data_IF_277414404257
#
_entry.id   IF_277414404257
#
_cell.length_a   1.000
_cell.length_b   1.000
_cell.length_c   1.000
_cell.angle_alpha   90.00
_cell.angle_beta   90.00
_cell.angle_gamma   90.00
#
_symmetry.space_group_name_H-M   'P 1'
#
loop_
_entity.id
_entity.type
_entity.pdbx_description
1 polymer ?
#
# COMPACT_ATOMS: atom_id res chain seq x y z
N UNK A 1 -29.71 -17.77 -23.29
CA UNK A 1 -29.88 -17.24 -22.19
C UNK A 1 -28.36 -17.08 -21.85
N UNK A 2 -27.60 -15.97 -21.86
CA UNK A 2 -25.76 -16.26 -21.99
C UNK A 2 -25.66 -16.55 -20.73
N UNK A 3 -24.41 -17.18 -20.56
CA UNK A 3 -23.72 -17.66 -19.24
C UNK A 3 -22.64 -16.44 -18.77
N UNK A 4 -23.34 -16.25 -17.82
CA UNK A 4 -22.63 -15.49 -16.90
C UNK A 4 -21.13 -15.64 -17.15
N UNK A 5 -20.50 -15.07 -17.49
CA UNK A 5 -18.53 -15.04 -17.24
C UNK A 5 -18.65 -14.27 -15.87
N UNK A 6 -18.80 -15.19 -15.11
CA UNK A 6 -18.33 -14.63 -13.79
C UNK A 6 -16.46 -15.02 -14.02
N UNK A 7 -15.91 -13.69 -13.67
CA UNK A 7 -14.78 -13.34 -13.86
C UNK A 7 -14.20 -14.45 -12.99
N UNK A 8 -13.67 -15.84 -12.69
CA UNK A 8 -13.08 -16.44 -11.31
C UNK A 8 -11.96 -15.40 -11.40
N UNK A 9 -11.51 -14.70 -10.01
CA UNK A 9 -10.89 -14.53 -8.98
C UNK A 9 -9.84 -15.48 -9.25
N UNK A 10 -8.39 -15.66 -10.21
CA UNK A 10 -7.79 -16.77 -10.46
C UNK A 10 -7.67 -16.95 -8.72
N UNK A 11 -7.36 -18.34 -8.53
CA UNK A 11 -6.77 -18.64 -7.31
C UNK A 11 -5.56 -18.63 -7.04
N UNK A 12 -4.36 -18.48 -8.12
CA UNK A 12 -2.86 -18.47 -8.02
C UNK A 12 -1.88 -17.47 -7.39
N UNK A 13 -2.84 -16.84 -6.79
CA UNK A 13 -2.37 -16.47 -5.66
C UNK A 13 -2.68 -15.71 -4.24
N UNK A 14 -3.34 -17.04 -3.73
CA UNK A 14 -4.06 -16.21 -2.24
C UNK A 14 -2.57 -16.35 -1.70
N UNK A 15 -1.45 -15.96 -2.08
CA UNK A 15 0.05 -15.82 -0.98
C UNK A 15 0.26 -14.89 -1.99
N UNK A 16 0.06 -14.24 -2.74
CA UNK A 16 0.73 -12.66 -3.12
C UNK A 16 1.19 -11.58 -2.44
N UNK A 17 0.44 -11.50 -1.29
CA UNK A 17 0.98 -10.73 -0.49
C UNK A 17 2.64 -11.39 0.18
N UNK A 18 2.51 -11.96 0.06
CA UNK A 18 3.98 -12.95 1.15
C UNK A 18 5.21 -12.32 -0.48
N UNK A 19 5.50 -12.03 -1.68
CA UNK A 19 5.88 -11.55 -2.46
C UNK A 19 6.17 -9.57 -1.89
N UNK A 20 7.48 -9.23 -1.55
CA UNK A 20 7.86 -8.17 -1.07
C UNK A 20 7.47 -6.85 -2.22
N UNK A 21 6.54 -6.41 -1.72
CA UNK A 21 6.52 -5.02 -2.42
C UNK A 21 7.24 -3.68 -2.37
N UNK A 22 7.57 -3.29 -2.52
CA UNK A 22 8.71 -1.78 -2.67
C UNK A 22 7.04 -0.41 -2.05
N UNK A 23 7.97 0.19 -1.02
CA UNK A 23 7.32 0.94 -0.48
C UNK A 23 8.14 2.42 -1.57
N UNK A 24 6.81 2.93 -2.13
CA UNK A 24 7.14 4.04 -2.97
C UNK A 24 6.43 5.52 -2.74
N UNK A 25 5.84 5.74 -2.12
CA UNK A 25 4.89 6.78 -1.38
C UNK A 25 4.72 7.23 -0.46
N UNK A 26 5.06 8.59 0.20
CA UNK A 26 5.07 9.00 2.04
C UNK A 26 4.32 9.83 1.09
N UNK A 27 2.77 9.95 2.55
CA UNK A 27 2.09 11.35 2.49
C UNK A 27 2.31 12.21 3.53
N UNK A 28 2.43 13.14 3.24
CA UNK A 28 2.46 14.34 4.27
C UNK A 28 1.65 15.11 4.66
N UNK A 29 0.90 15.08 5.63
CA UNK A 29 0.39 16.25 6.26
C UNK A 29 1.01 17.10 6.73
N UNK A 30 -0.23 18.29 6.48
CA UNK A 30 0.05 20.01 6.77
C UNK A 30 -0.06 20.14 8.55
N UNK A 31 -0.34 18.87 9.45
CA UNK A 31 -0.13 19.24 10.96
C UNK A 31 0.93 18.44 11.21
N UNK A 32 1.57 18.05 10.61
CA UNK A 32 2.90 17.68 10.67
C UNK A 32 2.75 15.48 10.38
N UNK A 33 3.93 15.40 10.09
CA UNK A 33 4.29 13.68 9.44
C UNK A 33 4.09 13.34 8.51
N UNK A 34 4.93 11.87 8.22
CA UNK A 34 5.38 11.50 7.08
C UNK A 34 5.03 9.98 7.20
N UNK A 35 3.98 9.56 6.51
CA UNK A 35 3.48 8.55 6.39
C UNK A 35 3.74 7.36 5.00
N UNK A 36 4.56 6.42 5.44
CA UNK A 36 4.71 5.48 4.60
C UNK A 36 3.46 4.99 3.67
N UNK A 37 3.16 4.62 2.78
CA UNK A 37 1.76 4.03 2.06
C UNK A 37 2.19 2.84 1.87
N UNK A 38 1.20 2.05 2.13
CA UNK A 38 1.05 0.57 1.95
C UNK A 38 1.36 0.47 0.29
N UNK A 39 2.03 -0.33 -0.68
CA UNK A 39 1.99 -0.53 -1.86
C UNK A 39 0.75 -1.61 -2.59
N UNK A 40 -0.30 -2.28 -1.56
CA UNK A 40 -0.78 -3.19 -2.13
C UNK A 40 -2.42 -2.49 -1.80
N UNK A 41 -2.32 -2.26 -0.77
CA UNK A 41 -4.17 -1.28 -0.44
C UNK A 41 -3.98 0.27 -0.27
N UNK A 42 -2.88 0.78 -0.48
CA UNK A 42 -3.21 2.58 -0.65
C UNK A 42 -3.15 3.09 0.74
N UNK A 43 -3.36 2.44 2.22
CA UNK A 43 -3.49 2.81 3.31
C UNK A 43 -1.82 3.42 4.21
N UNK A 44 -1.99 4.10 4.59
CA UNK A 44 -1.07 4.93 5.42
C UNK A 44 -0.50 3.90 6.49
N UNK A 45 0.54 3.38 6.45
CA UNK A 45 1.58 2.79 7.34
C UNK A 45 1.87 3.44 8.65
N UNK A 46 0.99 2.77 10.06
CA UNK A 46 1.50 3.37 11.10
C UNK A 46 3.22 3.20 11.63
N UNK A 47 3.87 2.61 11.23
CA UNK A 47 5.28 2.57 11.49
C UNK A 47 6.16 2.35 9.95
N UNK A 48 6.89 3.18 9.84
CA UNK A 48 8.54 3.16 9.08
C UNK A 48 9.34 1.55 9.24
N UNK A 49 9.82 1.06 8.14
CA UNK A 49 10.70 -0.09 8.47
C UNK A 49 10.05 -1.38 8.93
N UNK A 50 8.47 -1.70 8.76
CA UNK A 50 7.96 -2.94 9.39
C UNK A 50 8.10 -4.01 8.50
N UNK A 51 8.06 -5.36 8.40
CA UNK A 51 8.09 -5.85 7.64
C UNK A 51 6.85 -6.26 7.06
N UNK A 52 5.43 -6.14 7.12
CA UNK A 52 4.58 -6.51 6.42
C UNK A 52 3.33 -5.32 7.04
N UNK A 53 2.15 -4.86 6.10
CA UNK A 53 1.25 -4.48 6.49
C UNK A 53 0.39 -4.72 7.39
N UNK A 54 0.25 -3.84 8.35
CA UNK A 54 -1.05 -4.43 9.84
C UNK A 54 -2.37 -4.76 8.74
N UNK A 55 -2.69 -4.11 7.78
CA UNK A 55 -4.18 -4.11 7.33
C UNK A 55 -4.63 -5.08 6.58
N UNK A 56 -3.23 -5.16 5.71
CA UNK A 56 -3.63 -6.00 4.16
C UNK A 56 -2.40 -7.38 4.30
N UNK A 57 -1.35 -7.70 5.72
CA UNK A 57 -0.46 -8.62 5.19
C UNK A 57 0.69 -8.46 4.39
N UNK A 58 0.23 -7.59 3.50
CA UNK A 58 1.84 -7.18 2.56
C UNK A 58 2.70 -7.33 2.98
N UNK A 59 3.67 -7.81 2.61
CA UNK A 59 5.23 -7.72 2.86
C UNK A 59 5.70 -6.69 1.89
N UNK A 60 6.60 -5.89 2.54
CA UNK A 60 6.98 -4.75 2.45
C UNK A 60 9.13 -4.58 2.04
N UNK A 61 9.23 -4.07 1.07
CA UNK A 61 10.36 -3.21 0.70
C UNK A 61 11.07 -2.44 0.79
N UNK A 62 12.03 -1.97 1.47
CA UNK A 62 12.01 -0.65 1.89
C UNK A 62 13.39 -0.30 1.61
N UNK A 63 14.21 -0.84 0.53
CA UNK A 63 15.41 -1.18 -0.15
C UNK A 63 15.18 0.52 -1.05
N UNK A 64 14.39 1.03 -1.45
CA UNK A 64 14.25 2.34 -2.34
C UNK A 64 13.87 3.44 -1.60
N UNK A 65 12.99 3.01 -0.38
CA UNK A 65 12.41 3.91 -0.06
C UNK A 65 13.03 5.82 0.05
N UNK A 66 14.39 5.89 0.52
CA UNK A 66 15.08 6.88 0.23
C UNK A 66 14.78 7.63 -1.03
N UNK A 67 13.86 7.58 -2.08
CA UNK A 67 13.28 7.98 -3.41
C UNK A 67 11.97 7.57 -3.45
N UNK A 68 11.61 7.52 -1.89
CA UNK A 68 9.83 7.04 -2.53
C UNK A 68 9.19 8.76 -3.00
N UNK A 69 8.03 8.68 -3.43
CA UNK A 69 7.53 10.02 -4.10
C UNK A 69 6.76 10.49 -2.82
N UNK A 70 7.14 11.84 -2.40
CA UNK A 70 6.24 13.00 -1.09
C UNK A 70 4.96 13.00 -2.09
N UNK A 71 3.82 12.52 -1.46
CA UNK A 71 2.38 13.08 -2.04
C UNK A 71 2.10 14.25 -0.84
N UNK A 72 1.68 15.18 -1.05
CA UNK A 72 1.39 16.06 -0.17
C UNK A 72 -0.69 15.98 0.07
N UNK A 73 -0.93 15.53 1.04
CA UNK A 73 -1.95 15.67 1.51
C UNK A 73 -2.79 17.18 1.50
N UNK A 74 -3.58 17.46 0.35
CA UNK A 74 -4.08 18.81 0.46
C UNK A 74 -5.65 18.84 1.59
N UNK A 75 -6.28 20.43 1.38
CA UNK A 75 -6.68 20.93 2.67
C UNK A 75 -7.43 19.68 3.13
N UNK A 76 -7.63 19.97 4.69
CA UNK A 76 -8.99 19.14 5.56
C UNK A 76 -10.11 19.50 4.84
N UNK A 77 -10.85 18.56 4.09
CA UNK A 77 -12.13 19.15 3.65
C UNK A 77 -12.62 18.55 5.16
N UNK A 78 -13.44 19.60 6.30
CA UNK A 78 -14.52 19.28 7.18
C UNK A 78 -13.34 18.86 8.69
#
# INVERSE_FOLDING_TARGET
MSKERTPLLHPQDELSFRKPLRVTQVYVFRQGGAYPVCPQCGISLEREFQNFCDRCGQKLDWKQFKHAQIIYSGPDDE
#
